data_IF_026155612140
#
_entry.id   IF_026155612140
#
_cell.length_a   1.000
_cell.length_b   1.000
_cell.length_c   1.000
_cell.angle_alpha   90.00
_cell.angle_beta   90.00
_cell.angle_gamma   90.00
#
_symmetry.space_group_name_H-M   'P 1'
#
loop_
_entity.id
_entity.type
_entity.pdbx_description
1 polymer ?
#
# COMPACT_ATOMS: atom_id res chain seq x y z
N UNK A 1 -1.29 -17.58 -8.30
CA UNK A 1 -2.85 -17.49 -8.96
C UNK A 1 -2.84 -19.17 -9.14
N UNK A 2 -3.20 -19.22 -10.22
CA UNK A 2 -3.39 -20.73 -10.84
C UNK A 2 -2.87 -21.97 -9.64
N UNK A 3 -1.27 -21.68 -9.31
CA UNK A 3 -1.31 -23.02 -8.16
C UNK A 3 -1.96 -22.87 -7.11
N UNK A 4 -2.51 -22.11 -6.30
CA UNK A 4 -3.44 -21.66 -5.60
C UNK A 4 -4.67 -22.20 -5.61
N UNK A 5 -5.30 -21.94 -6.86
CA UNK A 5 -6.75 -22.47 -7.39
C UNK A 5 -6.80 -24.10 -7.52
N UNK A 6 -5.29 -24.58 -8.11
CA UNK A 6 -5.09 -26.19 -7.84
C UNK A 6 -5.42 -26.36 -6.86
N UNK A 7 -4.19 -26.25 -5.81
CA UNK A 7 -4.48 -26.41 -4.32
C UNK A 7 -5.39 -26.57 -3.58
N UNK A 8 -6.55 -25.69 -4.31
CA UNK A 8 -7.86 -25.71 -3.68
C UNK A 8 -8.64 -26.67 -3.74
N UNK A 9 -8.73 -26.67 -5.37
CA UNK A 9 -9.38 -27.92 -6.22
C UNK A 9 -9.04 -29.46 -5.28
N UNK A 10 -7.90 -29.41 -5.38
CA UNK A 10 -7.04 -30.74 -4.39
C UNK A 10 -7.73 -30.86 -3.27
N UNK A 11 -8.65 -29.94 -2.32
CA UNK A 11 -9.36 -29.82 -1.16
C UNK A 11 -8.43 -29.19 -0.19
N UNK A 12 -7.47 -28.42 -0.21
CA UNK A 12 -6.71 -27.48 0.67
C UNK A 12 -7.67 -26.35 1.29
N UNK A 13 -7.59 -26.56 2.68
CA UNK A 13 -8.66 -25.08 3.09
C UNK A 13 -7.53 -23.48 3.75
N UNK A 14 -6.78 -24.26 3.63
CA UNK A 14 -5.20 -23.26 4.10
C UNK A 14 -4.14 -23.29 3.15
N UNK A 15 -3.59 -21.92 2.11
CA UNK A 15 -2.81 -21.84 1.83
C UNK A 15 -1.73 -20.95 2.61
N UNK A 16 -0.09 -21.63 3.26
CA UNK A 16 0.61 -19.98 3.56
C UNK A 16 1.77 -19.98 2.25
N UNK A 17 1.68 -18.82 2.10
CA UNK A 17 2.89 -18.32 0.67
C UNK A 17 3.64 -17.52 1.92
N UNK A 18 5.31 -18.61 1.74
CA UNK A 18 6.44 -17.46 2.38
C UNK A 18 7.62 -16.91 1.24
N UNK A 19 8.01 -16.42 2.25
CA UNK A 19 9.37 -16.04 0.88
C UNK A 19 8.83 -14.13 0.50
N UNK A 20 7.87 -13.37 1.10
CA UNK A 20 7.56 -12.37 0.32
C UNK A 20 8.67 -11.21 0.94
N UNK A 21 9.96 -11.50 1.71
CA UNK A 21 10.47 -10.37 1.91
C UNK A 21 11.26 -9.60 1.11
N UNK A 22 11.45 -9.54 -0.33
CA UNK A 22 11.53 -8.18 -1.09
C UNK A 22 10.27 -8.13 -2.51
N UNK A 23 9.22 -9.14 -2.13
CA UNK A 23 8.16 -9.13 -3.53
C UNK A 23 6.73 -9.28 -2.71
N UNK A 24 6.49 -7.41 -2.62
CA UNK A 24 5.52 -6.62 -1.97
C UNK A 24 4.47 -7.45 -3.13
N UNK A 25 4.48 -7.93 -4.11
CA UNK A 25 3.61 -8.38 -4.72
C UNK A 25 2.62 -9.63 -4.60
N UNK A 26 3.55 -10.16 -3.78
CA UNK A 26 2.91 -11.60 -3.35
C UNK A 26 1.78 -11.35 -2.09
N UNK A 27 2.33 -10.37 -1.54
CA UNK A 27 1.20 -9.68 -0.44
C UNK A 27 0.16 -9.30 -1.51
N UNK A 28 -0.18 -8.94 -2.63
CA UNK A 28 -1.16 -8.20 -3.25
C UNK A 28 -2.77 -8.74 -3.11
N UNK A 29 -3.63 -8.23 -2.85
CA UNK A 29 -5.24 -9.07 -2.74
C UNK A 29 -5.55 -9.78 -4.09
N UNK A 30 -4.78 -9.43 -4.96
CA UNK A 30 -4.91 -10.79 -5.84
C UNK A 30 -4.00 -12.00 -6.10
N UNK A 31 -3.44 -11.95 -4.75
CA UNK A 31 -2.54 -13.58 -4.54
C UNK A 31 -3.26 -14.08 -2.91
N UNK A 32 -3.35 -13.03 -1.94
CA UNK A 32 -3.39 -13.10 -0.55
C UNK A 32 -4.75 -12.58 -0.08
N UNK A 33 -5.30 -13.58 0.81
CA UNK A 33 -6.63 -12.85 1.49
C UNK A 33 -6.38 -11.98 2.56
N UNK A 34 -4.83 -12.49 2.93
CA UNK A 34 -4.49 -11.61 4.17
C UNK A 34 -3.18 -12.11 4.42
N UNK A 35 -2.62 -11.29 4.99
CA UNK A 35 -0.90 -11.42 5.34
C UNK A 35 -0.82 -11.06 6.89
N UNK A 36 0.43 -12.36 7.22
CA UNK A 36 0.87 -11.85 8.31
C UNK A 36 2.54 -11.12 8.40
N UNK A 37 2.75 -9.87 9.04
CA UNK A 37 3.64 -8.54 8.68
C UNK A 37 4.55 -9.34 9.57
N UNK A 38 5.52 -9.66 9.27
CA UNK A 38 7.09 -9.80 10.13
C UNK A 38 7.75 -8.93 10.21
N UNK A 39 8.52 -8.28 11.53
CA UNK A 39 9.53 -7.37 11.83
C UNK A 39 10.18 -7.35 12.89
N UNK A 40 11.14 -6.72 13.33
CA UNK A 40 12.08 -6.67 14.09
C UNK A 40 13.28 -6.18 14.04
N UNK A 41 13.97 -6.55 14.75
CA UNK A 41 15.69 -6.11 15.22
C UNK A 41 16.36 -6.07 13.94
N UNK A 42 16.40 -6.67 12.87
CA UNK A 42 16.91 -6.95 12.00
C UNK A 42 16.90 -5.70 10.86
N UNK A 43 15.63 -4.93 10.89
CA UNK A 43 15.47 -3.45 10.83
C UNK A 43 16.00 -2.43 10.82
N UNK A 44 16.29 -2.30 12.22
CA UNK A 44 17.30 -0.78 12.62
C UNK A 44 17.36 -1.38 14.35
N UNK A 45 18.74 -0.80 14.60
CA UNK A 45 19.37 -1.07 16.18
C UNK A 45 18.99 0.04 16.69
N UNK A 46 17.68 1.00 16.47
CA UNK A 46 16.67 1.46 17.55
C UNK A 46 15.35 0.89 16.89
N UNK A 47 15.05 0.54 18.44
CA UNK A 47 13.59 0.63 18.11
C UNK A 47 12.57 1.21 18.18
N UNK A 48 12.29 2.73 18.44
CA UNK A 48 11.59 3.18 17.96
C UNK A 48 11.49 3.47 16.55
N UNK A 49 12.19 3.48 15.63
CA UNK A 49 12.71 3.15 14.57
C UNK A 49 11.98 2.31 13.27
N UNK A 50 12.30 0.87 14.74
CA UNK A 50 11.19 -0.47 13.72
C UNK A 50 9.94 -0.13 14.35
N UNK A 51 9.51 0.12 15.41
CA UNK A 51 8.08 0.72 15.39
C UNK A 51 7.40 1.60 14.78
N UNK A 52 8.36 2.42 14.36
CA UNK A 52 8.02 3.72 13.68
C UNK A 52 7.60 3.05 11.81
N UNK A 53 8.48 2.21 11.61
CA UNK A 53 8.76 2.01 10.06
C UNK A 53 7.53 1.03 10.12
N UNK A 54 7.51 -0.01 10.50
CA UNK A 54 6.19 -1.01 10.89
C UNK A 54 4.82 -0.33 11.10
N UNK A 55 4.30 0.49 11.94
CA UNK A 55 3.26 1.25 11.99
C UNK A 55 3.00 2.13 10.49
N UNK A 56 3.73 2.63 9.89
CA UNK A 56 3.81 3.38 8.74
C UNK A 56 3.90 2.09 7.53
N UNK A 57 3.83 1.47 7.39
CA UNK A 57 3.60 -0.23 6.52
C UNK A 57 2.04 -0.32 7.10
N UNK A 58 1.75 -0.25 8.04
CA UNK A 58 0.16 -1.00 8.49
C UNK A 58 -0.79 0.40 7.81
N UNK A 59 -0.05 1.55 7.70
CA UNK A 59 -1.33 2.76 8.07
C UNK A 59 -0.63 2.85 6.26
N UNK A 60 -0.07 2.49 5.82
CA UNK A 60 -0.01 2.38 3.94
C UNK A 60 -1.04 0.97 3.94
N UNK A 61 -0.76 -0.27 4.08
CA UNK A 61 -1.89 -1.18 3.56
C UNK A 61 -3.62 -1.09 4.54
N UNK A 62 -3.89 -0.02 5.46
CA UNK A 62 -5.10 0.53 5.45
C UNK A 62 -4.95 1.91 4.46
N UNK A 63 -4.72 2.19 3.89
CA UNK A 63 -5.16 3.26 2.90
C UNK A 63 -6.36 2.82 2.20
N UNK A 64 -7.65 3.32 2.24
CA UNK A 64 -9.27 3.16 2.56
C UNK A 64 -9.79 2.99 0.88
N UNK A 65 -10.04 1.41 0.95
CA UNK A 65 -10.82 1.70 -0.26
C UNK A 65 -11.73 2.82 -1.02
N UNK A 66 -11.88 2.65 -2.52
CA UNK A 66 -12.62 3.27 -3.20
C UNK A 66 -13.70 2.95 -2.77
N UNK A 67 -14.87 3.53 -2.66
CA UNK A 67 -16.54 3.07 -2.31
C UNK A 67 -16.37 2.39 -3.44
N UNK A 68 -17.90 1.05 -3.58
CA UNK A 68 -18.37 0.97 -4.79
C UNK A 68 -19.39 2.37 -4.52
N UNK A 69 -19.60 1.77 -6.40
CA UNK A 69 -19.97 2.77 -7.61
C UNK A 69 -19.47 2.98 -8.87
N UNK A 70 -20.17 3.48 -9.58
CA UNK A 70 -20.16 3.67 -10.65
C UNK A 70 -18.88 4.38 -11.33
N UNK A 71 -18.08 4.95 -10.47
CA UNK A 71 -15.79 5.43 -10.73
C UNK A 71 -15.68 4.27 -10.50
N UNK A 72 -15.87 3.18 -9.91
CA UNK A 72 -14.78 2.28 -9.54
C UNK A 72 -15.33 1.37 -10.43
N UNK A 73 -16.44 0.97 -10.59
CA UNK A 73 -16.42 0.47 -11.94
C UNK A 73 -16.10 0.73 -13.58
N UNK A 74 -16.56 1.87 -13.79
CA UNK A 74 -15.69 2.29 -14.35
C UNK A 74 -14.65 2.29 -14.60
N UNK A 75 -12.97 2.29 -13.73
CA UNK A 75 -12.15 2.41 -13.44
C UNK A 75 -11.80 0.58 -13.82
N UNK A 76 -12.60 -0.35 -13.16
CA UNK A 76 -12.40 -1.72 -13.24
C UNK A 76 -12.74 -2.28 -14.58
N UNK A 77 -13.67 -1.61 -15.16
CA UNK A 77 -13.68 -1.99 -16.56
C UNK A 77 -12.70 -1.62 -17.78
N UNK A 78 -12.07 -0.52 -17.11
CA UNK A 78 -11.26 -0.16 -18.43
C UNK A 78 -9.37 -0.55 -17.91
N UNK A 79 -9.13 -0.92 -16.70
CA UNK A 79 -7.92 -1.49 -16.31
C UNK A 79 -7.08 -2.70 -16.98
N UNK A 80 -7.59 -3.00 -18.12
CA UNK A 80 -6.74 -4.22 -19.05
C UNK A 80 -5.38 -3.57 -19.70
N UNK A 81 -4.94 -2.68 -19.73
CA UNK A 81 -3.75 -2.20 -20.64
C UNK A 81 -3.18 -1.74 -19.30
N UNK A 82 -3.01 -1.56 -17.95
CA UNK A 82 -1.97 -0.73 -17.11
C UNK A 82 -1.67 0.65 -17.14
N UNK A 83 -2.70 1.06 -18.08
CA UNK A 83 -2.51 2.66 -17.95
C UNK A 83 -3.22 3.58 -17.05
N UNK A 84 -2.58 5.01 -16.91
CA UNK A 84 -3.22 6.15 -15.81
C UNK A 84 -4.10 6.13 -16.51
N UNK A 85 -5.35 6.54 -15.98
CA UNK A 85 -6.44 6.60 -16.15
C UNK A 85 -6.97 8.09 -15.16
N UNK A 86 -7.54 9.31 -16.19
CA UNK A 86 -7.94 10.44 -15.46
C UNK A 86 -9.45 9.95 -15.39
N UNK A 87 -10.49 10.02 -14.00
CA UNK A 87 -11.75 9.92 -14.05
C UNK A 87 -12.41 11.34 -13.90
N UNK A 88 -13.23 12.26 -14.13
CA UNK A 88 -14.07 12.71 -14.15
C UNK A 88 -15.50 12.38 -13.22
N UNK A 89 -15.96 13.60 -12.53
CA UNK A 89 -17.57 13.38 -11.44
C UNK A 89 -18.34 12.51 -11.82
N UNK A 90 -18.71 12.72 -13.51
CA UNK A 90 -19.63 11.69 -14.22
C UNK A 90 -19.11 10.62 -14.71
N UNK A 91 -18.00 9.84 -14.55
CA UNK A 91 -17.10 8.69 -14.16
C UNK A 91 -16.78 8.51 -16.17
N UNK A 92 -16.85 9.68 -16.76
CA UNK A 92 -15.95 9.64 -18.08
C UNK A 92 -14.27 9.50 -18.09
N UNK A 93 -13.76 8.28 -18.66
CA UNK A 93 -12.52 8.40 -18.94
C UNK A 93 -11.66 8.95 -19.58
N UNK A 94 -10.10 9.89 -19.25
CA UNK A 94 -9.45 9.95 -20.07
C UNK A 94 -7.92 9.13 -19.71
N UNK A 95 -7.59 8.58 -20.48
CA UNK A 95 -6.56 7.16 -20.72
C UNK A 95 -5.24 8.35 -21.05
N UNK A 96 -4.18 8.16 -20.06
CA UNK A 96 -3.06 8.61 -20.90
C UNK A 96 -1.81 7.62 -21.02
N UNK A 97 -0.99 7.95 -21.83
CA UNK A 97 -0.18 6.58 -22.55
C UNK A 97 1.00 6.32 -21.46
N UNK A 98 0.67 6.19 -20.26
CA UNK A 98 1.68 6.65 -19.48
C UNK A 98 1.47 5.00 -18.59
N UNK A 99 2.49 4.23 -17.81
CA UNK A 99 2.17 2.92 -17.26
C UNK A 99 2.94 3.45 -15.70
N UNK A 100 3.64 4.05 -15.81
CA UNK A 100 4.14 4.51 -13.90
C UNK A 100 4.03 6.09 -14.46
N UNK A 101 3.69 6.62 -12.82
CA UNK A 101 3.61 8.18 -12.50
C UNK A 101 5.58 8.64 -12.22
N UNK A 102 6.61 7.82 -12.71
CA UNK A 102 7.49 8.15 -12.51
C UNK A 102 8.12 9.02 -14.24
N UNK A 103 8.27 10.40 -13.53
CA UNK A 103 8.72 11.30 -14.26
C UNK A 103 8.08 12.09 -15.25
N UNK A 104 6.46 11.76 -15.20
CA UNK A 104 5.72 11.89 -16.16
C UNK A 104 4.47 12.92 -15.76
N UNK A 105 5.06 13.18 -14.28
CA UNK A 105 3.99 14.36 -13.29
C UNK A 105 3.39 15.42 -14.27
N UNK A 106 4.59 15.56 -15.09
CA UNK A 106 4.19 17.56 -15.94
C UNK A 106 3.14 17.17 -17.23
N UNK A 107 2.84 15.73 -17.76
CA UNK A 107 1.75 15.51 -18.31
C UNK A 107 0.64 14.83 -17.42
N UNK A 108 1.03 14.50 -16.28
CA UNK A 108 -0.24 14.05 -15.96
C UNK A 108 -1.24 15.58 -15.16
N UNK A 109 0.16 16.81 -14.49
CA UNK A 109 -0.51 17.73 -14.16
C UNK A 109 -1.28 18.88 -15.60
N UNK A 110 -0.60 18.63 -16.64
CA UNK A 110 -1.48 18.60 -18.17
C UNK A 110 -2.62 18.37 -18.38
N UNK A 111 -2.98 16.78 -18.07
CA UNK A 111 -4.46 16.84 -18.36
C UNK A 111 -4.95 16.44 -17.14
N UNK A 112 -5.02 16.77 -16.25
CA UNK A 112 -5.93 17.22 -15.11
C UNK A 112 -6.94 18.51 -15.61
N UNK A 113 -8.32 18.31 -15.91
CA UNK A 113 -8.92 19.75 -16.08
C UNK A 113 -9.96 19.61 -15.19
N UNK A 114 -10.66 20.60 -14.80
CA UNK A 114 -11.81 21.29 -14.05
C UNK A 114 -12.77 20.19 -13.35
N UNK A 115 -13.15 19.21 -14.40
CA UNK A 115 -14.04 18.51 -14.37
C UNK A 115 -13.46 16.97 -13.32
N UNK A 116 -12.25 16.59 -13.52
CA UNK A 116 -11.28 15.51 -13.05
C UNK A 116 -11.46 15.94 -11.13
N UNK A 117 -11.55 14.27 -10.86
CA UNK A 117 -11.65 13.76 -9.58
C UNK A 117 -11.16 12.88 -9.12
N UNK A 118 -10.92 12.00 -9.88
CA UNK A 118 -10.00 10.93 -9.75
C UNK A 118 -8.83 10.76 -10.78
N UNK A 119 -7.45 10.03 -9.81
CA UNK A 119 -6.37 9.86 -11.07
C UNK A 119 -6.40 8.32 -10.88
N UNK A 120 -6.30 7.20 -11.64
CA UNK A 120 -6.23 6.23 -11.09
C UNK A 120 -4.48 6.10 -11.86
N UNK A 121 -3.65 5.32 -10.71
CA UNK A 121 -2.77 4.78 -10.89
C UNK A 121 -2.08 3.28 -10.76
N UNK A 122 -2.18 2.58 -11.79
CA UNK A 122 -1.60 0.86 -11.76
C UNK A 122 -0.58 0.54 -11.02
N UNK A 123 0.35 1.40 -11.80
CA UNK A 123 1.87 0.93 -11.39
C UNK A 123 2.47 2.05 -9.98
N UNK A 124 3.75 1.64 -9.64
CA UNK A 124 4.36 2.01 -8.60
C UNK A 124 4.29 3.35 -8.19
N UNK A 125 3.54 4.24 -7.09
CA UNK A 125 3.19 5.05 -6.52
C UNK A 125 4.36 5.51 -5.47
N UNK A 126 5.68 6.33 -6.35
CA UNK A 126 6.37 6.69 -5.25
C UNK A 126 6.71 8.51 -4.93
N UNK A 127 7.71 8.69 -3.79
CA UNK A 127 7.85 10.06 -3.66
C UNK A 127 7.68 11.28 -4.79
N UNK A 128 8.43 10.76 -6.27
CA UNK A 128 8.42 11.67 -6.85
C UNK A 128 7.08 11.85 -8.15
N UNK A 129 6.45 10.77 -8.04
CA UNK A 129 4.95 10.70 -8.55
C UNK A 129 4.32 12.56 -7.45
N UNK A 130 4.27 12.28 -6.20
CA UNK A 130 3.81 13.18 -5.72
C UNK A 130 4.35 14.73 -5.91
N UNK A 131 5.56 14.34 -5.78
CA UNK A 131 6.63 15.83 -5.47
C UNK A 131 6.07 16.73 -6.50
N UNK A 132 6.25 15.93 -7.82
CA UNK A 132 6.08 16.75 -8.89
C UNK A 132 4.61 17.22 -9.59
N UNK A 133 3.33 16.83 -8.95
CA UNK A 133 1.86 16.95 -8.62
C UNK A 133 2.06 18.46 -8.44
N UNK A 134 0.88 19.80 -9.18
CA UNK A 134 0.89 20.35 -8.85
C UNK A 134 -0.40 20.58 -7.34
N UNK A 135 0.43 21.53 -6.71
CA UNK A 135 -0.42 21.21 -5.18
C UNK A 135 -1.92 22.04 -5.41
N UNK A 136 -2.42 22.77 -6.21
CA UNK A 136 -3.72 22.73 -6.35
C UNK A 136 -4.40 21.31 -7.46
N UNK A 137 -3.77 20.70 -8.05
CA UNK A 137 -4.46 19.27 -8.51
C UNK A 137 -4.54 18.18 -7.49
N UNK A 138 -3.34 18.50 -6.70
CA UNK A 138 -3.28 17.54 -5.68
C UNK A 138 -4.48 17.42 -4.16
N UNK A 139 -4.82 18.34 -4.11
CA UNK A 139 -6.47 19.02 -3.42
C UNK A 139 -7.62 18.43 -4.47
N UNK A 140 -7.54 18.62 -5.68
CA UNK A 140 -8.82 18.69 -6.66
C UNK A 140 -9.04 17.21 -6.33
N UNK A 141 -8.06 15.92 -6.61
CA UNK A 141 -8.18 14.93 -7.18
C UNK A 141 -7.99 14.04 -6.09
N UNK A 142 -8.43 13.23 -5.93
CA UNK A 142 -8.20 12.07 -5.48
C UNK A 142 -7.59 10.44 -6.11
N UNK A 143 -6.01 10.12 -5.45
CA UNK A 143 -5.42 9.03 -6.04
C UNK A 143 -5.63 7.89 -6.09
N UNK A 144 -6.33 7.18 -6.70
CA UNK A 144 -6.58 5.58 -6.61
C UNK A 144 -5.15 4.63 -7.27
N UNK A 145 -5.01 4.06 -6.12
CA UNK A 145 -4.06 3.20 -6.62
C UNK A 145 -4.87 1.65 -6.48
N UNK A 146 -4.11 0.96 -7.04
CA UNK A 146 -4.46 -0.66 -7.28
C UNK A 146 -4.52 -1.51 -6.17
N UNK A 147 -3.49 -1.37 -5.44
CA UNK A 147 -3.64 -1.31 -4.03
C UNK A 147 -2.32 -1.86 -3.25
N UNK A 148 -2.49 -1.70 -1.79
CA UNK A 148 -1.19 -1.08 -1.16
C UNK A 148 0.00 -1.30 -1.11
N UNK A 149 0.38 -2.47 -1.72
CA UNK A 149 1.50 -3.21 -2.50
C UNK A 149 2.40 -2.20 -3.45
N UNK A 150 1.34 -1.46 -4.33
CA UNK A 150 2.36 -0.26 -5.04
C UNK A 150 2.46 0.84 -4.11
N UNK A 151 2.48 1.13 -3.08
CA UNK A 151 2.89 2.61 -2.18
C UNK A 151 4.41 2.08 -2.07
N UNK A 152 4.93 3.05 -2.64
CA UNK A 152 6.56 3.41 -2.21
C UNK A 152 6.87 4.57 -1.91
N UNK A 153 6.18 4.68 -0.55
CA UNK A 153 6.41 6.35 0.03
C UNK A 153 6.86 6.31 1.24
N UNK A 154 8.17 6.96 1.72
CA UNK A 154 8.48 6.50 3.19
C UNK A 154 7.47 7.32 4.14
N UNK A 155 7.95 6.97 5.16
CA UNK A 155 6.33 7.42 6.93
C UNK A 155 6.43 9.16 6.10
N UNK A 156 8.31 9.91 6.64
CA UNK A 156 7.81 11.01 6.58
C UNK A 156 7.37 11.43 5.76
N UNK A 157 7.72 11.38 4.25
CA UNK A 157 6.83 12.11 2.96
C UNK A 157 5.84 11.82 3.10
N UNK A 158 5.05 10.92 3.46
CA UNK A 158 3.69 10.21 3.75
C UNK A 158 3.05 11.16 4.13
N UNK A 159 3.44 11.59 5.46
CA UNK A 159 3.17 12.69 6.26
C UNK A 159 2.97 13.95 5.57
N UNK A 160 3.85 14.37 4.79
CA UNK A 160 4.12 15.38 4.60
C UNK A 160 3.07 15.59 3.07
N UNK A 161 2.71 14.81 2.29
CA UNK A 161 1.86 14.97 1.35
C UNK A 161 0.64 14.53 1.83
N UNK A 162 0.05 14.05 3.00
CA UNK A 162 -1.32 14.22 3.65
C UNK A 162 -1.50 15.40 4.06
N UNK A 163 -0.57 15.97 4.50
CA UNK A 163 -0.81 17.30 5.45
C UNK A 163 -1.05 18.72 3.63
N UNK A 164 -0.52 18.20 2.73
CA UNK A 164 -0.55 19.29 1.40
C UNK A 164 -1.81 18.89 1.00
N UNK A 165 -2.49 17.77 1.24
CA UNK A 165 -3.99 17.19 0.74
C UNK A 165 -4.00 16.43 -0.17
N UNK A 166 -2.82 15.44 0.01
CA UNK A 166 -3.15 14.02 -0.94
C UNK A 166 -4.24 13.13 0.02
N UNK A 167 -4.96 12.64 -1.37
CA UNK A 167 -6.32 11.62 -0.60
C UNK A 167 -6.00 10.43 -1.91
N UNK A 168 -4.87 9.39 -1.00
CA UNK A 168 -5.11 8.46 -1.52
C UNK A 168 -6.20 7.36 -1.09
N UNK A 169 -6.67 6.41 -1.67
CA UNK A 169 -7.11 5.06 -1.85
C UNK A 169 -7.06 4.12 -2.28
N UNK A 170 -7.72 2.79 -2.33
CA UNK A 170 -7.14 1.57 -3.74
C UNK A 170 -8.21 0.79 -3.79
N UNK A 171 -7.95 0.06 -4.72
CA UNK A 171 -9.21 -0.59 -5.16
C UNK A 171 -9.79 -1.95 -4.54
N UNK A 172 -8.42 -2.37 -4.00
CA UNK A 172 -8.64 -3.68 -2.88
C UNK A 172 -7.70 -3.33 -2.43
N UNK A 173 -7.69 -3.39 -0.83
CA UNK A 173 -7.11 -3.80 0.38
C UNK A 173 -6.61 -4.90 0.84
N UNK A 174 -5.51 -4.90 1.57
CA UNK A 174 -4.96 -6.00 2.16
C UNK A 174 -5.50 -6.14 3.68
N UNK A 175 -5.79 -7.12 4.62
CA UNK A 175 -5.84 -7.72 5.61
C UNK A 175 -4.45 -8.03 6.59
N UNK A 176 -4.36 -7.44 7.51
CA UNK A 176 -2.93 -7.84 8.35
C UNK A 176 -3.86 -8.68 9.50
N UNK A 177 -3.56 -9.67 9.67
CA UNK A 177 -4.20 -10.92 10.33
C UNK A 177 -3.05 -11.20 11.50
N UNK A 178 -2.11 -10.38 11.10
CA UNK A 178 -1.04 -10.40 12.54
C UNK A 178 0.13 -9.71 12.61
N UNK A 179 0.64 -9.06 13.46
CA UNK A 179 2.23 -8.88 13.21
C UNK A 179 3.01 -9.45 14.05
N UNK A 180 3.93 -10.50 13.40
CA UNK A 180 5.30 -10.87 14.14
C UNK A 180 6.39 -10.16 14.69
N UNK A 181 6.65 -10.01 16.02
CA UNK A 181 8.03 -9.48 15.97
C UNK A 181 8.92 -10.38 16.18
N UNK A 182 10.50 -9.95 16.31
CA UNK A 182 11.73 -10.53 16.28
C UNK A 182 12.44 -9.86 16.57
N UNK A 183 12.91 -9.44 18.18
CA UNK A 183 13.60 -8.66 18.73
C UNK A 183 15.34 -8.93 18.77
N UNK A 184 15.36 -10.27 18.04
CA UNK A 184 16.65 -10.34 18.21
C UNK A 184 17.37 -10.33 16.39
N UNK A 185 18.38 -9.84 16.30
CA UNK A 185 19.15 -9.48 14.84
C UNK A 185 20.28 -10.53 14.29
N UNK A 186 20.17 -10.56 13.43
CA UNK A 186 21.70 -11.10 12.93
C UNK A 186 23.26 -10.82 13.12
N UNK A 187 22.81 -9.32 13.54
CA UNK A 187 23.81 -8.57 13.42
C UNK A 187 24.33 -8.41 15.09
N UNK A 188 24.05 -9.47 15.92
CA UNK A 188 24.70 -10.07 17.18
C UNK A 188 23.55 -8.70 18.61
N UNK A 189 22.70 -8.20 18.03
CA UNK A 189 22.50 -7.54 18.73
C UNK A 189 20.46 -7.66 18.80
N UNK A 190 20.15 -7.38 20.21
CA UNK A 190 18.90 -7.43 20.37
C UNK A 190 18.05 -6.67 21.04
N UNK A 191 16.52 -6.51 21.09
CA UNK A 191 16.18 -5.44 22.22
C UNK A 191 15.17 -6.28 23.09
N UNK A 192 15.34 -5.75 24.25
CA UNK A 192 14.02 -6.41 24.97
C UNK A 192 12.90 -6.51 24.58
N UNK A 193 12.26 -8.09 24.97
CA UNK A 193 11.61 -8.56 24.33
C UNK A 193 9.75 -7.75 24.84
N UNK A 194 9.80 -7.17 26.22
CA UNK A 194 8.83 -7.18 26.50
C UNK A 194 8.30 -5.75 26.07
N UNK A 195 9.57 -4.71 26.56
CA UNK A 195 9.25 -3.39 25.58
C UNK A 195 9.16 -3.26 24.25
N UNK A 196 9.99 -3.97 23.32
CA UNK A 196 9.43 -4.17 21.89
C UNK A 196 7.78 -4.25 21.78
N UNK A 197 7.49 -5.55 22.09
CA UNK A 197 5.97 -6.09 22.26
C UNK A 197 5.01 -4.69 22.70
N UNK A 198 5.50 -4.00 24.19
CA UNK A 198 4.19 -3.08 24.28
C UNK A 198 4.70 -1.59 23.56
N UNK A 199 5.78 -1.13 22.72
CA UNK A 199 6.23 -0.26 22.18
C UNK A 199 4.83 -0.29 21.12
N UNK A 200 5.43 -1.87 20.17
CA UNK A 200 4.68 -2.30 19.21
C UNK A 200 2.93 -2.03 19.09
N UNK A 201 2.73 -2.78 20.61
CA UNK A 201 0.91 -2.60 21.02
C UNK A 201 0.22 -1.15 20.85
N UNK A 202 1.14 -0.47 21.52
CA UNK A 202 0.80 0.92 21.65
C UNK A 202 0.61 1.68 20.06
N UNK A 203 1.41 1.31 19.60
CA UNK A 203 1.62 1.96 17.96
C UNK A 203 0.55 1.44 17.26
N UNK A 204 0.36 0.53 17.30
CA UNK A 204 -0.55 -0.64 16.39
C UNK A 204 -1.77 -1.04 17.10
N UNK A 205 -2.28 -0.79 18.06
CA UNK A 205 -3.54 -1.47 19.23
C UNK A 205 -4.43 -2.29 18.82
N UNK A 206 -4.75 -2.59 17.22
CA UNK A 206 -6.23 -3.31 16.90
C UNK A 206 -5.39 -4.49 16.31
N UNK A 207 -4.53 -4.77 16.29
CA UNK A 207 -3.55 -6.13 15.74
C UNK A 207 -3.22 -7.00 16.17
N UNK A 208 -2.92 -8.30 16.37
CA UNK A 208 -2.12 -9.31 17.15
C UNK A 208 -1.08 -9.19 16.67
N UNK A 209 -0.34 -8.80 18.16
CA UNK A 209 1.13 -8.94 17.85
C UNK A 209 1.61 -9.81 18.22
N UNK A 210 2.19 -11.12 18.31
CA UNK A 210 3.37 -12.07 18.50
C UNK A 210 4.77 -12.01 18.70
N UNK A 211 5.31 -11.86 19.61
CA UNK A 211 7.32 -12.36 19.51
C UNK A 211 7.28 -13.58 19.20
N UNK A 212 8.06 -14.01 18.14
CA UNK A 212 8.38 -15.40 17.72
C UNK A 212 9.39 -16.11 18.49
N UNK A 213 10.03 -15.29 19.57
CA UNK A 213 11.48 -16.36 20.42
C UNK A 213 10.81 -15.88 21.79
N UNK A 214 9.32 -15.78 22.22
CA UNK A 214 8.93 -16.37 23.57
C UNK A 214 8.51 -18.21 23.15
#
# INVERSE_FOLDING_TARGET
>A
KLLCEDMLGLGCQLILIDGAIDRKTIASPDTSDAIILSTGAVLSRTMSKVVEETAHIVNLYRTPELEEGAIRDAIENNNFDDKIMLVDEDGTITKLDLVTGMGEAKEINGAINEDTRYIYIPGAFTNSVISDINLKNLKQVRFVLKDPTKIFVNAMDWGIFRKKGFRPCVLKNIEIAAITVNPWAPAGYTFDNRVLLEEMQKAIPDIPIIDVRM
#
